data_IF_217629229177
#
_entry.id   IF_217629229177
#
_cell.length_a   1.000
_cell.length_b   1.000
_cell.length_c   1.000
_cell.angle_alpha   90.00
_cell.angle_beta   90.00
_cell.angle_gamma   90.00
#
_symmetry.space_group_name_H-M   'P 1'
#
loop_
_entity.id
_entity.type
_entity.pdbx_description
1 polymer ?
#
# COMPACT_ATOMS: atom_id res chain seq x y z
N UNK A 1 0.83 -11.49 15.01
CA UNK A 1 -0.22 -12.26 16.86
C UNK A 1 0.43 -13.88 16.87
N UNK A 2 -0.05 -15.13 16.39
CA UNK A 2 0.46 -16.24 16.12
C UNK A 2 1.64 -16.71 16.15
N UNK A 3 2.05 -16.41 14.95
CA UNK A 3 3.52 -16.02 14.90
C UNK A 3 4.65 -16.13 16.66
N UNK A 4 4.24 -15.15 16.94
CA UNK A 4 4.72 -14.60 18.04
C UNK A 4 4.45 -15.27 19.34
N UNK A 5 3.26 -15.76 19.56
CA UNK A 5 2.80 -16.72 20.25
C UNK A 5 3.20 -18.03 20.58
N UNK A 6 4.10 -18.50 18.96
CA UNK A 6 4.42 -19.34 18.84
C UNK A 6 5.61 -19.64 19.13
N UNK A 7 6.33 -18.61 18.35
CA UNK A 7 7.81 -18.50 19.28
C UNK A 7 8.43 -18.16 20.43
N UNK A 8 7.60 -17.50 21.34
CA UNK A 8 8.37 -17.42 22.85
C UNK A 8 8.63 -18.39 23.28
N UNK A 9 9.81 -17.90 23.70
CA UNK A 9 10.74 -18.80 25.00
C UNK A 9 10.51 -19.07 26.35
N UNK A 10 10.45 -20.32 27.11
CA UNK A 10 10.09 -20.17 28.19
C UNK A 10 10.83 -19.58 29.52
N UNK A 11 11.91 -18.53 28.94
CA UNK A 11 12.56 -18.49 30.04
C UNK A 11 12.50 -16.66 30.55
N UNK A 12 11.34 -16.29 29.58
CA UNK A 12 11.16 -14.61 29.88
C UNK A 12 9.98 -14.66 31.18
N UNK A 13 10.50 -13.79 32.19
CA UNK A 13 9.46 -13.53 33.16
C UNK A 13 8.39 -12.59 32.88
N UNK A 14 8.54 -11.66 31.99
CA UNK A 14 7.68 -10.99 31.24
C UNK A 14 6.26 -12.02 30.69
N UNK A 15 6.56 -13.31 30.39
CA UNK A 15 6.16 -14.13 29.47
C UNK A 15 4.20 -14.36 29.56
N UNK A 16 4.13 -13.62 30.78
CA UNK A 16 1.95 -13.77 31.15
C UNK A 16 1.61 -12.80 30.62
N UNK A 17 1.79 -11.43 31.03
CA UNK A 17 1.60 -10.19 30.47
C UNK A 17 1.55 -10.29 28.93
N UNK A 18 3.02 -10.85 28.75
CA UNK A 18 3.03 -10.67 26.76
C UNK A 18 2.21 -11.32 26.09
N UNK A 19 1.74 -12.66 27.08
CA UNK A 19 0.57 -13.72 26.19
C UNK A 19 -0.64 -12.89 25.77
N UNK A 20 -0.83 -12.11 27.51
CA UNK A 20 -2.06 -11.71 27.48
C UNK A 20 -2.50 -10.58 26.14
N UNK A 21 -1.16 -9.65 25.82
CA UNK A 21 -1.31 -8.58 24.83
C UNK A 21 -1.55 -9.30 23.39
N UNK A 22 -0.68 -10.38 23.15
CA UNK A 22 -0.77 -11.24 21.77
C UNK A 22 -2.34 -11.89 22.13
N UNK A 23 -2.44 -12.61 23.22
CA UNK A 23 -3.99 -12.85 22.85
C UNK A 23 -4.84 -11.98 22.60
N UNK A 24 -5.28 -10.58 23.44
CA UNK A 24 -5.88 -9.77 23.00
C UNK A 24 -5.98 -8.95 21.66
N UNK A 25 -4.74 -9.14 21.01
CA UNK A 25 -4.71 -8.63 19.93
C UNK A 25 -5.01 -9.94 18.65
N UNK A 26 -4.72 -11.32 19.40
CA UNK A 26 -5.75 -11.90 18.13
C UNK A 26 -7.42 -11.91 18.04
N UNK A 27 -7.76 -11.55 19.40
CA UNK A 27 -9.40 -11.19 19.22
C UNK A 27 -9.21 -9.85 18.68
N UNK A 28 -8.62 -8.89 18.71
CA UNK A 28 -9.02 -7.92 18.11
C UNK A 28 -8.79 -7.65 16.68
N UNK A 29 -7.61 -8.86 15.96
CA UNK A 29 -7.79 -8.93 14.46
C UNK A 29 -8.79 -9.89 14.20
N UNK A 30 -9.39 -11.53 15.12
CA UNK A 30 -10.50 -11.61 14.51
C UNK A 30 -11.54 -10.92 14.02
N UNK A 31 -11.78 -10.01 15.29
CA UNK A 31 -13.33 -9.26 15.04
C UNK A 31 -12.92 -8.18 13.68
N UNK A 32 -11.60 -7.61 13.46
CA UNK A 32 -11.60 -6.40 12.20
C UNK A 32 -11.59 -7.68 10.70
N UNK A 33 -10.93 -8.82 10.80
CA UNK A 33 -10.69 -9.90 9.54
C UNK A 33 -11.61 -10.51 9.38
N UNK A 34 -12.65 -10.64 10.50
CA UNK A 34 -13.51 -12.24 10.23
C UNK A 34 -15.38 -11.67 10.21
N UNK A 35 -15.23 -11.06 11.35
CA UNK A 35 -16.32 -10.48 11.77
C UNK A 35 -17.04 -9.34 11.36
N UNK A 36 -16.49 -8.46 10.75
CA UNK A 36 -16.59 -6.95 9.16
C UNK A 36 -16.78 -7.63 8.34
N UNK A 37 -16.48 -8.62 7.24
CA UNK A 37 -16.96 -9.48 6.38
C UNK A 37 -18.10 -10.20 6.75
N UNK A 38 -18.62 -11.18 7.51
CA UNK A 38 -19.58 -11.93 7.61
C UNK A 38 -20.69 -10.60 8.05
N UNK A 39 -20.96 -9.37 8.35
CA UNK A 39 -21.45 -9.09 8.94
C UNK A 39 -22.12 -8.06 7.68
N UNK A 40 -21.28 -7.53 6.97
CA UNK A 40 -21.61 -6.68 5.81
C UNK A 40 -21.90 -7.57 4.68
N UNK A 41 -21.85 -8.90 4.33
CA UNK A 41 -21.91 -10.05 3.64
C UNK A 41 -21.57 -9.45 2.05
N UNK A 42 -19.94 -8.98 1.95
CA UNK A 42 -20.08 -8.57 0.71
C UNK A 42 -18.90 -9.30 0.10
N UNK A 43 -18.74 -10.11 -0.94
CA UNK A 43 -17.31 -10.96 -0.97
C UNK A 43 -16.42 -10.50 -1.43
N UNK A 44 -16.07 -9.15 -1.72
CA UNK A 44 -14.68 -8.40 -1.90
C UNK A 44 -14.31 -8.37 0.01
N UNK A 45 -15.26 -8.35 0.63
CA UNK A 45 -14.43 -8.40 2.30
C UNK A 45 -13.44 -9.38 2.84
N UNK A 46 -13.84 -10.48 2.29
CA UNK A 46 -12.98 -11.79 2.05
C UNK A 46 -11.70 -11.62 1.82
N UNK A 47 -11.56 -10.91 0.99
CA UNK A 47 -10.18 -10.52 0.38
C UNK A 47 -9.06 -9.95 1.36
N UNK A 48 -9.67 -9.12 2.49
CA UNK A 48 -8.96 -8.96 3.97
C UNK A 48 -8.15 -9.58 4.40
N UNK A 49 -8.67 -11.12 5.03
CA UNK A 49 -8.26 -12.28 5.71
C UNK A 49 -7.23 -12.41 4.63
N UNK A 50 -7.11 -12.44 3.64
CA UNK A 50 -6.26 -13.63 2.40
C UNK A 50 -5.42 -12.67 2.43
N UNK A 51 -5.34 -11.05 2.00
CA UNK A 51 -4.20 -10.33 1.95
C UNK A 51 -3.34 -10.33 3.42
N UNK A 52 -3.89 -10.11 4.48
CA UNK A 52 -3.57 -9.74 5.93
C UNK A 52 -2.50 -11.20 6.09
N UNK A 53 -3.54 -12.38 6.03
CA UNK A 53 -2.21 -13.87 5.87
C UNK A 53 -1.10 -13.83 4.88
N UNK A 54 -1.26 -13.33 3.56
CA UNK A 54 -0.29 -12.72 2.73
C UNK A 54 1.08 -12.21 3.23
N UNK A 55 0.43 -10.80 3.48
CA UNK A 55 1.44 -10.06 4.66
C UNK A 55 1.89 -10.53 5.24
N UNK A 56 1.31 -11.64 6.29
CA UNK A 56 2.36 -12.46 7.43
C UNK A 56 3.06 -13.24 6.82
N UNK A 57 3.39 -13.67 6.21
CA UNK A 57 3.85 -14.77 5.01
C UNK A 57 5.54 -14.03 5.01
N UNK A 58 5.44 -12.72 4.61
CA UNK A 58 6.43 -11.70 4.40
C UNK A 58 7.54 -11.80 5.41
N UNK A 59 6.59 -11.59 6.61
CA UNK A 59 7.59 -11.00 7.95
C UNK A 59 8.02 -12.64 8.79
N UNK A 60 7.68 -13.43 8.46
CA UNK A 60 8.07 -15.03 8.33
C UNK A 60 9.35 -15.30 9.47
N UNK A 61 10.69 -14.52 8.90
CA UNK A 61 11.75 -14.54 9.26
C UNK A 61 11.55 -13.72 10.68
N UNK A 62 11.45 -12.64 10.98
CA UNK A 62 11.23 -12.27 12.45
C UNK A 62 10.60 -13.17 13.59
N UNK A 63 10.04 -14.38 13.10
CA UNK A 63 9.40 -15.19 14.25
C UNK A 63 10.31 -16.27 14.44
N UNK A 64 11.16 -16.78 13.46
CA UNK A 64 11.27 -18.00 13.44
C UNK A 64 13.03 -17.72 14.25
N UNK A 65 13.09 -18.81 15.17
CA UNK A 65 15.18 -18.82 15.77
C UNK A 65 14.96 -20.47 16.08
N UNK A 66 16.69 -20.44 15.86
CA UNK A 66 16.79 -22.14 15.68
C UNK A 66 16.78 -22.85 17.02
N UNK A 67 16.75 -22.18 17.98
CA UNK A 67 16.36 -22.67 19.42
C UNK A 67 15.33 -23.75 19.68
N UNK A 68 14.22 -24.10 18.67
CA UNK A 68 13.35 -24.54 18.80
C UNK A 68 13.28 -26.16 18.31
N UNK A 69 12.40 -26.88 18.79
CA UNK A 69 12.48 -28.54 18.58
C UNK A 69 11.18 -28.79 17.26
N UNK A 70 11.10 -28.32 16.72
CA UNK A 70 10.04 -28.20 15.64
C UNK A 70 10.84 -28.03 14.42
N UNK A 71 10.79 -29.27 13.49
CA UNK A 71 12.02 -29.57 12.41
C UNK A 71 11.60 -28.38 11.13
N UNK A 72 10.28 -28.18 11.29
CA UNK A 72 10.23 -27.43 10.01
C UNK A 72 10.52 -25.79 10.78
N UNK A 73 10.40 -25.74 11.04
CA UNK A 73 10.70 -24.18 12.14
C UNK A 73 12.39 -23.87 12.18
N UNK A 74 13.13 -25.06 13.07
CA UNK A 74 14.36 -25.33 12.55
C UNK A 74 15.00 -25.39 11.00
N UNK A 75 14.30 -25.82 10.13
CA UNK A 75 14.79 -25.43 8.46
C UNK A 75 14.66 -24.12 8.55
N UNK A 76 13.68 -23.74 8.62
CA UNK A 76 13.70 -22.10 8.41
C UNK A 76 14.71 -21.24 9.22
N UNK A 77 15.01 -21.66 10.08
CA UNK A 77 15.66 -20.70 10.80
C UNK A 77 17.71 -21.40 10.33
N UNK A 78 17.59 -22.12 9.66
CA UNK A 78 18.68 -22.41 8.67
C UNK A 78 18.93 -21.64 7.41
N UNK A 79 17.83 -21.96 7.34
CA UNK A 79 17.50 -20.88 5.54
C UNK A 79 17.88 -18.88 5.81
N UNK A 80 16.94 -18.82 7.03
CA UNK A 80 17.23 -17.41 7.57
C UNK A 80 18.56 -17.27 8.02
N UNK A 81 19.53 -18.02 8.47
CA UNK A 81 20.63 -17.78 9.11
C UNK A 81 21.97 -17.57 7.63
N UNK A 82 21.59 -18.43 6.86
CA UNK A 82 21.90 -18.26 5.39
C UNK A 82 21.84 -17.35 4.59
N UNK A 83 20.37 -16.75 4.62
CA UNK A 83 19.38 -15.74 3.77
C UNK A 83 20.70 -14.56 3.99
N UNK A 84 21.09 -14.28 5.53
CA UNK A 84 21.25 -13.06 6.53
C UNK A 84 23.11 -13.04 5.36
N UNK A 85 23.79 -13.41 5.16
CA UNK A 85 25.04 -13.60 4.08
C UNK A 85 24.69 -13.10 2.90
N UNK A 86 23.85 -13.92 2.18
CA UNK A 86 23.65 -13.76 0.52
C UNK A 86 22.14 -12.88 0.38
N UNK A 87 22.08 -11.71 1.22
CA UNK A 87 20.69 -11.36 0.91
C UNK A 87 20.80 -10.49 -0.28
N UNK A 88 21.60 -9.70 -0.24
CA UNK A 88 22.11 -8.40 -1.05
C UNK A 88 22.06 -8.95 -2.71
N UNK A 89 22.29 -10.46 -2.76
CA UNK A 89 22.12 -11.18 -3.90
C UNK A 89 21.31 -11.73 -4.24
N UNK A 90 20.46 -12.42 -3.81
CA UNK A 90 19.08 -12.90 -3.40
C UNK A 90 18.05 -11.89 -3.70
N UNK A 91 18.10 -10.94 -3.13
CA UNK A 91 17.02 -9.77 -3.10
C UNK A 91 17.34 -9.39 -4.65
N UNK A 92 18.26 -9.38 -5.52
CA UNK A 92 18.39 -8.69 -6.91
C UNK A 92 17.68 -9.58 -7.79
N UNK A 93 17.99 -10.60 -7.56
CA UNK A 93 17.13 -11.82 -8.54
C UNK A 93 15.85 -12.11 -8.05
N UNK A 94 15.85 -12.10 -6.91
CA UNK A 94 13.82 -11.99 -6.31
C UNK A 94 13.27 -10.71 -6.96
N UNK A 95 13.84 -9.86 -7.27
CA UNK A 95 13.07 -8.11 -7.56
C UNK A 95 12.59 -8.73 -8.90
N UNK A 96 13.85 -9.01 -9.85
CA UNK A 96 13.51 -9.57 -10.84
C UNK A 96 12.10 -10.79 -11.49
N UNK A 97 12.36 -11.69 -10.45
CA UNK A 97 11.15 -12.30 -10.63
C UNK A 97 9.94 -12.05 -10.02
N UNK A 98 10.16 -11.50 -9.26
CA UNK A 98 8.56 -10.34 -8.69
C UNK A 98 8.04 -10.05 -9.59
N UNK A 99 8.76 -8.88 -10.25
CA UNK A 99 8.69 -8.48 -11.73
C UNK A 99 8.10 -9.29 -12.60
N UNK A 100 8.40 -10.36 -13.33
CA UNK A 100 7.95 -11.52 -14.01
C UNK A 100 6.72 -11.90 -13.21
N UNK A 101 6.84 -12.41 -12.23
CA UNK A 101 5.29 -13.02 -12.03
C UNK A 101 4.59 -12.24 -11.52
N UNK A 102 4.37 -10.68 -11.49
CA UNK A 102 3.42 -9.77 -11.31
C UNK A 102 3.08 -9.63 -13.13
N UNK A 103 3.80 -9.75 -13.94
CA UNK A 103 3.64 -9.36 -14.80
C UNK A 103 2.67 -10.67 -15.68
N UNK A 104 3.23 -12.07 -15.42
CA UNK A 104 2.64 -13.03 -15.63
C UNK A 104 1.04 -13.55 -15.37
N UNK A 105 0.89 -12.59 -14.05
CA UNK A 105 -0.74 -11.91 -13.53
C UNK A 105 -1.25 -11.45 -14.14
N UNK A 106 -0.73 -10.39 -14.65
CA UNK A 106 -1.49 -9.37 -15.63
C UNK A 106 -2.00 -9.97 -16.38
N UNK A 107 -1.05 -10.78 -17.64
CA UNK A 107 -1.22 -11.65 -18.72
C UNK A 107 -2.64 -12.48 -18.57
N UNK A 108 -2.05 -13.71 -17.45
CA UNK A 108 -3.53 -14.38 -17.05
C UNK A 108 -4.42 -13.86 -16.76
N UNK A 109 -4.81 -12.57 -16.23
CA UNK A 109 -5.87 -12.20 -15.56
C UNK A 109 -6.43 -11.70 -17.28
N UNK A 110 -6.09 -11.21 -18.12
CA UNK A 110 -6.20 -10.46 -19.38
C UNK A 110 -6.70 -12.01 -20.08
N UNK A 111 -6.24 -12.66 -20.23
CA UNK A 111 -6.56 -14.13 -21.01
C UNK A 111 -7.77 -14.89 -20.23
N UNK A 112 -7.98 -14.46 -18.59
CA UNK A 112 -9.34 -15.10 -18.47
C UNK A 112 -10.77 -14.78 -18.18
N UNK A 113 -10.32 -12.82 -18.72
CA UNK A 113 -11.27 -12.23 -19.13
C UNK A 113 -11.74 -11.97 -20.82
N UNK A 114 -10.98 -13.31 -21.28
CA UNK A 114 -10.96 -13.53 -22.98
C UNK A 114 -10.85 -12.47 -23.86
N UNK A 115 -9.98 -11.71 -23.15
CA UNK A 115 -8.75 -10.72 -24.42
C UNK A 115 -7.22 -11.45 -24.99
N UNK A 116 -6.97 -10.75 -25.91
CA UNK A 116 -5.61 -11.32 -26.41
C UNK A 116 -4.45 -10.70 -25.41
N UNK A 117 -3.60 -11.90 -24.87
CA UNK A 117 -2.48 -10.93 -23.83
C UNK A 117 -1.63 -10.09 -24.95
N UNK A 118 -1.32 -10.55 -26.51
CA UNK A 118 -0.67 -9.45 -27.00
C UNK A 118 -0.92 -8.20 -27.02
N UNK A 119 -2.49 -7.79 -26.92
CA UNK A 119 -2.84 -6.37 -26.77
C UNK A 119 -2.47 -5.78 -25.63
N UNK A 120 -1.82 -6.25 -24.89
CA UNK A 120 -1.20 -5.46 -23.60
C UNK A 120 -0.09 -4.66 -24.30
N UNK A 121 0.83 -5.19 -25.37
CA UNK A 121 2.10 -4.48 -25.52
C UNK A 121 1.84 -3.73 -27.13
N UNK A 122 0.55 -3.58 -27.38
CA UNK A 122 0.41 -3.32 -28.87
C UNK A 122 0.39 -1.39 -28.56
N UNK A 123 -0.40 -0.86 -27.22
CA UNK A 123 -0.01 0.76 -27.39
C UNK A 123 1.25 0.79 -25.82
N UNK A 124 2.36 -0.01 -25.74
CA UNK A 124 3.34 -0.03 -24.68
C UNK A 124 3.75 1.36 -25.68
N UNK A 125 4.19 1.86 -26.58
CA UNK A 125 4.90 3.08 -27.26
C UNK A 125 4.39 3.98 -27.16
N UNK A 126 2.73 4.10 -27.50
CA UNK A 126 1.50 5.11 -27.80
C UNK A 126 1.30 5.61 -26.25
N UNK A 127 1.80 4.61 -25.12
CA UNK A 127 0.97 5.13 -23.47
C UNK A 127 2.26 5.76 -22.74
N UNK A 128 3.76 5.81 -23.72
CA UNK A 128 4.94 6.40 -23.41
C UNK A 128 4.71 7.72 -23.45
N UNK A 129 3.90 7.88 -24.62
CA UNK A 129 3.83 9.07 -25.06
C UNK A 129 3.13 10.33 -25.16
N UNK A 130 3.33 11.58 -25.49
CA UNK A 130 2.18 12.74 -25.18
C UNK A 130 0.17 12.20 -25.53
N UNK A 131 -0.09 11.53 -24.75
CA UNK A 131 -1.55 11.63 -24.56
C UNK A 131 -2.26 12.52 -24.02
N UNK A 132 -3.36 12.87 -24.92
CA UNK A 132 -4.52 13.67 -24.16
C UNK A 132 -5.55 13.25 -23.37
N UNK A 133 -5.90 13.84 -22.08
CA UNK A 133 -7.34 12.83 -21.24
C UNK A 133 -8.10 14.06 -22.05
N UNK A 134 -9.17 13.53 -21.79
CA UNK A 134 -10.50 14.03 -22.24
C UNK A 134 -11.11 14.35 -21.23
N UNK A 135 -11.60 15.51 -20.06
CA UNK A 135 -11.93 15.69 -19.22
C UNK A 135 -13.22 16.27 -19.20
N UNK A 136 -14.44 15.39 -19.12
CA UNK A 136 -16.00 16.28 -19.30
C UNK A 136 -16.39 16.94 -17.85
N UNK A 137 -16.21 17.91 -18.44
CA UNK A 137 -16.79 19.27 -17.39
C UNK A 137 -18.52 18.48 -16.72
N UNK A 138 -18.48 18.30 -15.40
CA UNK A 138 -19.41 17.99 -14.33
C UNK A 138 -20.39 19.74 -13.97
N UNK A 139 -21.12 20.03 -15.04
CA UNK A 139 -22.07 21.62 -14.42
C UNK A 139 -22.58 20.93 -13.45
N UNK A 140 -22.85 21.06 -12.58
CA UNK A 140 -24.71 21.54 -11.23
C UNK A 140 -24.99 22.24 -11.81
N UNK A 141 -26.07 22.22 -11.82
CA UNK A 141 -26.84 23.47 -12.39
C UNK A 141 -27.73 23.86 -11.56
N UNK A 142 -27.68 24.52 -10.68
CA UNK A 142 -28.46 25.02 -9.45
C UNK A 142 -29.70 25.94 -9.87
N UNK A 143 -30.95 25.60 -10.79
CA UNK A 143 -31.59 25.91 -11.36
C UNK A 143 -32.59 26.15 -9.96
N UNK A 144 -33.08 27.58 -9.62
CA UNK A 144 -33.81 28.09 -8.79
C UNK A 144 -35.21 26.85 -7.67
N UNK A 145 -34.70 26.73 -6.12
CA UNK A 145 -35.37 26.07 -5.37
C UNK A 145 -36.19 24.94 -5.67
N UNK A 146 -34.89 23.78 -5.85
CA UNK A 146 -35.25 22.55 -5.74
C UNK A 146 -34.21 21.60 -4.55
N UNK A 147 -34.66 20.98 -3.95
CA UNK A 147 -34.12 20.30 -2.63
C UNK A 147 -32.91 19.60 -3.27
N UNK A 148 -31.57 20.01 -2.16
CA UNK A 148 -30.11 19.12 -2.68
C UNK A 148 -30.02 17.82 -3.17
N UNK A 149 -30.88 17.15 -2.70
CA UNK A 149 -31.12 15.60 -3.31
C UNK A 149 -31.58 15.34 -4.27
N UNK A 150 -31.72 16.30 -5.39
CA UNK A 150 -32.78 16.12 -6.34
C UNK A 150 -31.97 16.65 -7.51
N UNK A 151 -30.52 17.17 -7.58
CA UNK A 151 -29.68 17.69 -8.53
C UNK A 151 -29.91 16.96 -10.13
N UNK A 152 -30.38 17.19 -10.70
CA UNK A 152 -29.78 15.87 -11.67
C UNK A 152 -28.78 16.09 -12.27
N UNK A 153 -27.64 15.63 -12.32
CA UNK A 153 -26.36 16.24 -12.84
C UNK A 153 -26.30 15.69 -14.56
N UNK A 154 -26.81 17.18 -15.39
CA UNK A 154 -26.88 17.09 -16.13
C UNK A 154 -25.14 17.20 -17.35
N UNK A 155 -24.67 16.17 -17.51
CA UNK A 155 -23.12 16.51 -18.48
C UNK A 155 -23.61 16.63 -19.61
N UNK A 156 -23.13 18.62 -19.72
CA UNK A 156 -23.44 19.24 -20.64
C UNK A 156 -22.07 19.98 -21.04
N UNK A 157 -20.79 19.68 -20.68
CA UNK A 157 -19.54 20.59 -20.49
C UNK A 157 -18.81 19.82 -22.27
N UNK A 158 -18.60 20.86 -23.41
CA UNK A 158 -18.07 20.35 -24.27
C UNK A 158 -16.37 20.06 -23.49
N UNK A 159 -16.43 18.74 -24.39
CA UNK A 159 -14.65 17.82 -23.71
C UNK A 159 -13.47 18.74 -23.89
N UNK A 160 -13.35 18.91 -22.90
CA UNK A 160 -11.91 19.80 -22.89
C UNK A 160 -10.63 18.79 -22.71
N UNK A 161 -9.79 18.80 -23.70
CA UNK A 161 -8.38 17.78 -24.03
C UNK A 161 -7.36 18.64 -23.14
N UNK A 162 -6.68 18.02 -21.98
CA UNK A 162 -6.17 18.53 -21.00
C UNK A 162 -4.54 17.32 -21.80
N UNK A 163 -3.48 18.14 -21.72
CA UNK A 163 -2.21 17.32 -22.26
C UNK A 163 -2.11 16.46 -20.51
N UNK A 164 -1.78 15.30 -20.96
CA UNK A 164 -1.58 14.37 -19.40
C UNK A 164 -0.17 14.27 -19.36
N UNK A 165 0.33 15.01 -17.87
CA UNK A 165 1.52 14.82 -17.82
C UNK A 165 2.22 12.98 -17.45
N UNK A 166 2.41 12.56 -18.73
CA UNK A 166 2.62 11.58 -18.67
C UNK A 166 4.11 11.49 -18.30
N UNK A 167 5.43 12.92 -18.27
CA UNK A 167 6.35 12.02 -17.51
C UNK A 167 6.43 12.53 -15.63
N UNK A 168 4.81 11.94 -15.12
CA UNK A 168 4.33 11.93 -13.93
C UNK A 168 5.49 11.19 -13.26
N UNK A 169 4.87 10.02 -13.58
CA UNK A 169 5.15 8.50 -12.94
C UNK A 169 7.16 8.41 -13.26
N UNK A 170 7.42 8.67 -14.11
CA UNK A 170 8.93 8.89 -14.10
C UNK A 170 9.53 9.88 -12.73
N UNK A 171 9.12 10.94 -12.82
CA UNK A 171 9.17 11.51 -11.57
C UNK A 171 9.14 10.99 -10.01
N UNK A 172 8.11 10.29 -10.14
CA UNK A 172 7.82 9.55 -9.24
C UNK A 172 8.51 8.73 -8.64
N UNK A 173 8.59 7.99 -9.48
CA UNK A 173 10.04 6.30 -9.32
C UNK A 173 11.76 6.82 -8.78
N UNK A 174 11.55 7.94 -10.03
CA UNK A 174 12.94 8.56 -9.29
C UNK A 174 12.82 9.36 -7.81
N UNK A 175 11.97 9.49 -7.69
CA UNK A 175 11.76 10.13 -6.10
C UNK A 175 11.54 9.31 -5.22
N UNK A 176 11.31 8.20 -5.42
CA UNK A 176 11.06 6.61 -5.07
C UNK A 176 12.55 6.45 -4.73
N UNK A 177 13.23 6.21 -5.83
CA UNK A 177 14.85 5.54 -5.68
C UNK A 177 15.49 6.66 -5.02
N UNK A 178 15.68 7.76 -5.17
CA UNK A 178 16.77 8.90 -4.38
C UNK A 178 16.02 8.67 -3.00
N UNK A 179 15.05 8.81 -2.23
CA UNK A 179 14.25 8.53 -0.84
C UNK A 179 14.84 7.21 -0.62
N UNK A 180 14.57 5.57 -1.53
CA UNK A 180 15.13 4.92 -0.89
C UNK A 180 16.56 4.99 -1.04
N UNK A 181 17.58 5.44 -1.23
CA UNK A 181 18.93 5.11 -1.21
C UNK A 181 19.37 6.10 -0.11
N UNK A 182 18.76 7.64 0.01
CA UNK A 182 19.51 8.18 1.06
C UNK A 182 18.72 7.40 2.53
N UNK A 183 18.01 7.13 2.29
CA UNK A 183 16.99 6.21 3.70
C UNK A 183 18.03 4.90 4.12
N UNK A 184 18.67 4.19 2.91
CA UNK A 184 19.53 2.92 3.05
C UNK A 184 20.69 3.53 3.57
N UNK A 185 21.19 4.49 3.26
CA UNK A 185 22.51 5.71 3.97
C UNK A 185 22.41 5.89 5.50
N UNK A 186 21.20 6.36 5.84
CA UNK A 186 21.01 7.16 7.17
C UNK A 186 20.84 5.37 8.05
N UNK A 187 20.20 4.71 7.05
CA UNK A 187 20.14 3.38 8.59
C UNK A 187 21.41 2.52 8.28
N UNK A 188 22.08 2.38 7.44
CA UNK A 188 23.83 1.72 7.23
C UNK A 188 24.61 2.50 8.25
N UNK A 189 24.21 3.69 8.56
CA UNK A 189 25.07 4.84 9.79
C UNK A 189 24.65 4.89 10.96
N UNK A 190 23.44 4.38 11.21
CA UNK A 190 22.56 4.24 12.41
C UNK A 190 22.99 3.11 13.05
N UNK A 191 22.86 1.68 11.89
CA UNK A 191 23.49 0.94 12.49
C UNK A 191 25.35 0.57 12.92
N UNK A 192 25.84 1.43 12.47
CA UNK A 192 27.33 1.51 12.41
C UNK A 192 27.43 2.21 13.59
N UNK A 193 26.62 3.10 14.62
CA UNK A 193 26.71 3.93 15.81
C UNK A 193 26.09 3.29 16.95
N UNK A 194 25.37 1.76 16.65
CA UNK A 194 24.33 1.31 17.24
C UNK A 194 23.26 1.96 17.84
N UNK A 195 23.01 3.07 17.23
CA UNK A 195 21.62 3.87 17.42
C UNK A 195 20.57 3.50 16.91
N UNK A 196 20.20 2.51 16.63
CA UNK A 196 19.32 2.03 15.37
C UNK A 196 17.94 1.88 16.06
N UNK A 197 18.25 1.15 17.43
CA UNK A 197 16.67 0.94 17.98
C UNK A 197 15.64 2.21 18.67
N UNK A 198 16.64 3.50 18.80
CA UNK A 198 16.25 4.51 19.13
C UNK A 198 15.75 5.73 18.11
N UNK A 199 16.97 5.76 17.01
CA UNK A 199 16.93 6.33 15.70
C UNK A 199 16.15 6.28 14.80
N UNK A 200 15.77 4.67 14.39
CA UNK A 200 15.30 4.10 13.47
C UNK A 200 13.51 3.94 14.00
N UNK A 201 13.36 3.65 15.35
CA UNK A 201 12.12 3.75 15.92
C UNK A 201 11.08 4.38 15.85
N UNK A 202 11.45 5.74 16.12
CA UNK A 202 11.04 7.04 16.15
C UNK A 202 10.56 7.53 14.51
N UNK A 203 10.96 7.66 13.53
CA UNK A 203 10.75 7.98 11.93
C UNK A 203 9.63 6.72 11.69
N UNK A 204 9.65 5.48 11.77
CA UNK A 204 8.55 4.94 11.59
C UNK A 204 7.42 4.36 12.00
N UNK A 205 7.60 4.72 13.38
CA UNK A 205 6.57 4.81 14.17
C UNK A 205 5.44 6.57 13.71
N UNK A 206 6.21 7.84 13.64
CA UNK A 206 5.68 8.81 13.13
C UNK A 206 5.62 9.07 11.46
N UNK A 207 5.88 8.37 10.80
CA UNK A 207 6.00 8.82 9.20
C UNK A 207 4.29 8.09 8.74
N UNK A 208 3.62 7.43 9.53
CA UNK A 208 2.00 6.95 9.42
C UNK A 208 1.17 8.05 9.58
N UNK A 209 1.18 8.77 11.33
CA UNK A 209 0.57 9.65 11.46
C UNK A 209 0.81 11.02 10.63
N UNK A 210 1.85 10.98 10.36
CA UNK A 210 2.62 12.39 9.47
C UNK A 210 1.59 12.09 8.19
N UNK A 211 2.26 11.18 7.25
CA UNK A 211 1.59 11.24 6.63
C UNK A 211 -0.03 11.50 5.98
N UNK A 212 -0.82 10.92 6.81
CA UNK A 212 -2.28 10.84 7.29
C UNK A 212 -2.56 12.27 7.23
N UNK A 213 -1.88 12.94 8.48
CA UNK A 213 -2.47 14.43 8.70
C UNK A 213 -2.04 15.13 7.88
N UNK A 214 -1.02 14.92 7.11
CA UNK A 214 -0.76 16.13 5.74
C UNK A 214 -1.77 15.73 4.60
N UNK A 215 -1.77 14.33 4.34
CA UNK A 215 -3.17 14.49 2.87
C UNK A 215 -4.69 14.91 3.74
N UNK A 216 -4.58 15.13 5.16
CA UNK A 216 -6.12 15.37 5.50
C UNK A 216 -5.84 17.01 5.24
N UNK A 217 -4.67 17.11 5.82
CA UNK A 217 -4.52 18.91 5.42
C UNK A 217 -4.54 19.52 3.87
N UNK A 218 -4.09 18.56 3.28
CA UNK A 218 -3.73 18.73 1.99
C UNK A 218 -5.47 19.07 1.28
N UNK A 219 -6.11 17.81 1.44
CA UNK A 219 -7.59 17.78 1.06
C UNK A 219 -8.27 19.19 1.83
N UNK A 220 -8.08 19.20 3.12
CA UNK A 220 -8.97 20.62 3.82
C UNK A 220 -8.25 21.53 2.75
N UNK A 221 -7.09 22.06 2.58
CA UNK A 221 -7.27 23.62 2.04
C UNK A 221 -7.80 23.36 0.15
N UNK A 222 -7.38 22.33 0.01
CA UNK A 222 -8.13 21.81 -1.43
C UNK A 222 -9.47 22.32 -1.24
N UNK A 223 -10.12 21.93 -0.48
CA UNK A 223 -11.71 21.98 -0.47
C UNK A 223 -12.07 23.64 0.14
N UNK A 224 -10.90 24.31 0.35
CA UNK A 224 -11.32 25.61 0.86
C UNK A 224 -10.86 26.51 -0.80
N UNK A 225 -10.32 26.02 -1.47
CA UNK A 225 -9.98 27.03 -2.91
C UNK A 225 -9.76 25.35 -3.21
N UNK A 226 -10.07 25.18 -4.55
CA UNK A 226 -10.26 24.54 -5.59
C UNK A 226 -8.65 24.17 -6.59
N UNK A 227 -8.68 25.67 -6.69
CA UNK A 227 -7.21 25.96 -7.24
C UNK A 227 -6.01 26.14 -6.82
N UNK A 228 -5.72 25.99 -5.48
CA UNK A 228 -4.37 26.28 -4.82
C UNK A 228 -3.50 25.69 -5.07
N UNK A 229 -3.84 24.36 -5.79
CA UNK A 229 -2.28 23.58 -6.33
C UNK A 229 -2.49 23.45 -7.87
N UNK A 230 -2.98 24.31 -8.55
CA UNK A 230 -3.21 24.43 -10.06
C UNK A 230 -1.69 24.43 -10.41
N UNK A 231 -1.19 24.06 -11.54
CA UNK A 231 -0.08 23.85 -11.94
C UNK A 231 1.17 23.23 -11.13
N UNK A 232 1.02 22.81 -9.83
CA UNK A 232 2.09 21.94 -9.40
C UNK A 232 2.03 20.43 -9.39
N UNK A 233 0.62 19.77 -9.17
CA UNK A 233 -0.04 19.27 -9.18
C UNK A 233 -1.07 19.19 -10.56
N UNK A 234 -1.21 17.86 -11.21
CA UNK A 234 -1.61 17.52 -12.21
C UNK A 234 -3.67 17.55 -12.01
N UNK A 235 -4.62 18.50 -12.03
CA UNK A 235 -5.42 18.50 -11.63
C UNK A 235 -6.44 17.21 -11.63
N UNK A 236 -6.12 16.05 -12.15
CA UNK A 236 -6.94 15.43 -12.19
C UNK A 236 -5.78 14.21 -11.16
N UNK A 237 -5.02 14.58 -10.63
CA UNK A 237 -4.04 13.56 -10.07
C UNK A 237 -4.09 13.54 -8.48
N UNK A 238 -5.25 13.77 -7.94
CA UNK A 238 -5.31 14.31 -6.23
C UNK A 238 -5.75 13.29 -5.43
N UNK A 239 -5.95 13.40 -4.25
CA UNK A 239 -6.78 12.83 -3.05
C UNK A 239 -7.95 13.37 -2.75
N UNK A 240 -8.99 12.49 -3.11
CA UNK A 240 -10.63 13.55 -2.67
C UNK A 240 -10.82 13.10 -1.24
N UNK A 241 -11.60 13.66 -0.47
CA UNK A 241 -11.87 13.04 0.42
C UNK A 241 -13.63 12.26 0.45
N UNK A 242 -13.69 11.17 1.09
CA UNK A 242 -14.65 10.92 0.74
C UNK A 242 -16.13 11.21 0.56
N UNK A 243 -16.92 11.32 0.17
CA UNK A 243 -18.39 12.53 0.34
C UNK A 243 -18.61 12.14 1.76
N UNK A 244 -19.20 13.20 2.32
CA UNK A 244 -20.00 13.10 3.57
C UNK A 244 -21.22 12.14 3.28
N UNK A 245 -21.31 11.14 3.62
CA UNK A 245 -22.62 10.53 3.49
C UNK A 245 -23.57 11.18 4.70
N UNK A 246 -24.08 11.97 4.75
CA UNK A 246 -25.12 12.45 4.76
C UNK A 246 -25.94 11.04 5.31
N UNK A 247 -26.16 10.57 6.66
CA UNK A 247 -27.22 9.22 6.64
C UNK A 247 -28.57 9.90 6.81
#
# INVERSE_FOLDING_TARGET
>A
AILGLLSRNSRDSKRFMNVIVDMAAIVAQVTGFIVWPLLENKPVLWLIPVSSLCISLGWWEHYVTRQRPIGIIKSLGRLKDELIFTRYYTYRFISVWKIMLFLMCILFSIWIDGDEPAMFFQLLNTGFGPNSIVVEEVQIQLGGTVIPDLASVTLTGDPVEVAAAYKSAFYVMLIQIFAGYICYIFGKFACKILIQGFSCAFPINLVIPLVVNLLIAACGIRNGDNCYFHGTVPDYLYFESPPVFTL
#
